data_IF_174610480115
#
_entry.id   IF_174610480115
#
_cell.length_a   1.000
_cell.length_b   1.000
_cell.length_c   1.000
_cell.angle_alpha   90.00
_cell.angle_beta   90.00
_cell.angle_gamma   90.00
#
_symmetry.space_group_name_H-M   'P 1'
#
loop_
_entity.id
_entity.type
_entity.pdbx_description
1 polymer ?
#
# COMPACT_ATOMS: atom_id res chain seq x y z
N UNK A 1 42.21 -0.36 5.02
CA UNK A 1 41.21 -0.13 6.22
C UNK A 1 40.18 -0.78 5.81
N UNK A 2 39.43 -1.77 6.40
CA UNK A 2 38.06 -1.98 6.09
C UNK A 2 36.54 -0.78 6.90
N UNK A 3 36.82 0.27 6.45
CA UNK A 3 35.32 1.13 6.86
C UNK A 3 34.10 0.29 7.69
N UNK A 4 34.05 0.08 8.61
CA UNK A 4 33.42 -1.26 9.36
C UNK A 4 32.07 0.26 9.34
N UNK A 5 30.77 0.14 8.43
CA UNK A 5 29.94 1.36 8.51
C UNK A 5 28.74 0.48 9.24
N UNK A 6 28.99 1.07 10.52
CA UNK A 6 28.00 0.29 11.55
C UNK A 6 26.64 1.55 11.40
N UNK A 7 25.49 1.18 10.53
CA UNK A 7 24.51 1.70 9.89
C UNK A 7 23.85 1.07 11.13
N UNK A 8 23.61 2.68 11.92
CA UNK A 8 22.77 1.96 13.06
C UNK A 8 21.46 2.40 12.98
N UNK A 9 20.80 1.50 12.50
CA UNK A 9 19.03 1.51 11.77
C UNK A 9 18.33 1.76 13.21
N UNK A 10 18.26 2.87 14.10
CA UNK A 10 16.98 3.10 15.18
C UNK A 10 15.70 3.37 14.26
N UNK A 11 14.97 2.97 15.00
CA UNK A 11 13.62 3.54 14.57
C UNK A 11 12.93 4.71 15.96
N UNK A 12 12.37 5.31 15.17
CA UNK A 12 11.89 6.73 15.60
C UNK A 12 10.21 6.66 15.54
N UNK A 13 9.13 6.69 16.51
CA UNK A 13 7.85 6.84 16.11
C UNK A 13 7.58 8.88 16.08
N UNK A 14 6.81 8.79 15.14
CA UNK A 14 6.28 10.61 15.24
C UNK A 14 4.92 10.50 16.12
N UNK A 15 5.60 11.42 16.86
CA UNK A 15 3.88 11.57 17.97
C UNK A 15 3.10 12.57 17.29
N UNK A 16 1.71 12.50 18.19
CA UNK A 16 0.71 13.51 17.53
C UNK A 16 1.02 14.55 17.42
N UNK A 17 1.98 15.15 17.72
CA UNK A 17 2.29 16.72 17.77
C UNK A 17 3.12 16.96 16.38
N UNK A 18 3.62 15.83 15.80
CA UNK A 18 4.75 15.22 15.02
C UNK A 18 5.81 15.52 15.00
N UNK A 19 6.65 15.39 16.40
CA UNK A 19 7.85 15.34 16.83
C UNK A 19 8.49 13.75 17.07
N UNK A 20 9.78 14.23 17.23
CA UNK A 20 10.83 12.39 17.20
C UNK A 20 11.59 12.32 17.98
N UNK A 21 11.97 12.00 19.33
CA UNK A 21 12.89 12.18 19.66
C UNK A 21 14.27 11.65 19.74
N UNK A 22 15.39 12.46 19.00
CA UNK A 22 16.84 11.36 18.64
C UNK A 22 17.30 12.08 20.12
N UNK A 23 18.43 10.93 20.28
CA UNK A 23 19.17 10.93 21.14
C UNK A 23 20.44 11.31 21.18
N UNK A 24 20.69 11.92 21.88
CA UNK A 24 22.34 13.32 21.92
C UNK A 24 21.26 14.88 21.62
N UNK A 25 20.06 14.99 20.55
CA UNK A 25 19.64 16.34 20.16
C UNK A 25 18.63 16.55 20.86
N UNK A 26 17.55 15.27 21.54
CA UNK A 26 16.35 15.90 21.70
C UNK A 26 14.86 15.62 20.62
N UNK A 27 14.22 16.87 21.44
CA UNK A 27 12.46 16.55 20.04
C UNK A 27 13.08 17.20 19.06
N UNK A 28 12.99 16.41 18.01
CA UNK A 28 12.30 17.43 16.53
C UNK A 28 11.51 17.26 16.50
N UNK A 29 10.77 18.73 15.71
CA UNK A 29 9.22 18.54 14.95
C UNK A 29 9.92 17.84 13.30
N UNK A 30 8.94 17.05 13.18
CA UNK A 30 9.03 16.29 11.58
C UNK A 30 7.88 16.66 11.15
N UNK A 31 6.64 16.60 11.75
CA UNK A 31 5.82 16.50 10.98
C UNK A 31 5.30 18.03 9.66
N UNK A 32 5.29 17.26 8.65
CA UNK A 32 4.55 17.99 7.63
C UNK A 32 5.73 17.54 6.46
N UNK A 33 7.18 17.48 6.96
CA UNK A 33 7.95 17.39 6.34
C UNK A 33 8.30 16.22 5.29
N UNK A 34 9.11 16.28 4.32
CA UNK A 34 9.54 15.19 3.74
C UNK A 34 10.32 14.31 4.33
N UNK A 35 10.70 12.65 3.65
CA UNK A 35 11.82 11.91 4.21
C UNK A 35 13.30 12.45 4.05
N UNK A 36 13.51 13.51 2.60
CA UNK A 36 14.72 14.47 2.49
C UNK A 36 14.56 15.38 3.35
N UNK A 37 14.11 16.52 3.74
CA UNK A 37 13.72 17.72 4.71
C UNK A 37 13.98 16.86 6.01
N UNK A 38 13.49 15.93 6.92
CA UNK A 38 13.61 15.62 7.66
C UNK A 38 15.45 15.42 7.88
N UNK A 39 15.69 14.15 7.18
CA UNK A 39 16.98 14.12 7.11
C UNK A 39 18.02 15.36 6.92
N UNK A 40 17.69 15.88 6.66
CA UNK A 40 18.36 17.21 5.98
C UNK A 40 19.06 17.87 7.33
N UNK A 41 17.31 17.83 8.23
CA UNK A 41 17.33 18.76 9.60
C UNK A 41 18.04 17.76 10.17
N UNK A 42 18.26 17.18 10.35
CA UNK A 42 18.28 16.04 11.75
C UNK A 42 19.95 16.20 11.40
N UNK A 43 20.70 16.26 10.14
CA UNK A 43 21.76 15.89 9.75
C UNK A 43 22.87 17.32 10.44
N UNK A 44 21.72 18.40 9.78
CA UNK A 44 22.35 19.55 10.14
C UNK A 44 22.39 20.06 12.13
N UNK A 45 21.45 19.24 12.87
CA UNK A 45 21.22 19.63 14.40
C UNK A 45 22.49 18.25 14.47
N UNK A 46 22.87 17.54 13.83
CA UNK A 46 24.39 16.59 14.30
C UNK A 46 25.62 17.61 13.79
N UNK A 47 25.68 18.31 12.88
CA UNK A 47 26.73 18.94 12.55
C UNK A 47 26.82 20.09 13.77
N UNK A 48 25.91 20.42 14.28
CA UNK A 48 25.84 22.08 15.02
C UNK A 48 26.44 21.35 16.62
N UNK A 49 26.80 20.32 16.66
CA UNK A 49 27.17 20.14 17.53
C UNK A 49 28.16 18.48 18.65
N UNK A 50 27.42 17.60 17.62
CA UNK A 50 28.21 15.94 18.15
C UNK A 50 29.14 15.41 17.04
N UNK A 51 28.93 15.11 15.74
CA UNK A 51 29.06 14.68 14.66
C UNK A 51 29.55 15.55 13.43
N UNK A 52 30.69 15.72 12.83
CA UNK A 52 30.84 16.40 11.95
C UNK A 52 30.88 15.85 10.63
N UNK A 53 30.90 14.65 10.29
CA UNK A 53 30.78 13.48 9.35
C UNK A 53 29.37 12.78 8.97
N UNK A 54 28.58 13.45 9.88
CA UNK A 54 27.03 12.75 10.13
C UNK A 54 26.52 12.60 8.70
N UNK A 55 26.12 10.99 8.06
CA UNK A 55 25.13 10.74 7.41
C UNK A 55 24.19 10.55 7.47
N UNK A 56 22.83 11.05 7.75
CA UNK A 56 21.52 10.37 7.99
C UNK A 56 20.67 10.27 6.63
N UNK A 57 19.65 9.07 6.85
CA UNK A 57 19.29 8.51 5.62
C UNK A 57 17.93 7.71 6.64
N UNK A 58 16.60 8.82 5.87
CA UNK A 58 15.25 8.39 6.55
C UNK A 58 14.32 7.86 5.93
N UNK A 59 14.41 6.32 6.05
CA UNK A 59 12.96 5.55 5.72
C UNK A 59 11.66 5.16 5.94
N UNK A 60 10.37 5.45 5.50
CA UNK A 60 9.57 5.07 6.62
C UNK A 60 9.22 4.02 6.46
N UNK A 61 8.85 3.20 7.71
CA UNK A 61 8.77 1.84 8.19
C UNK A 61 7.13 1.16 8.48
N UNK A 62 6.98 0.03 8.18
CA UNK A 62 5.56 -0.17 8.66
C UNK A 62 4.29 0.28 7.59
N UNK A 63 4.73 0.73 6.17
CA UNK A 63 3.73 1.25 5.52
C UNK A 63 3.45 0.31 4.75
N UNK A 64 1.93 0.30 4.86
CA UNK A 64 1.08 -1.13 4.44
C UNK A 64 0.47 -0.59 3.40
N UNK A 65 -0.38 -1.58 2.54
CA UNK A 65 -1.50 -1.67 1.55
C UNK A 65 -2.07 -2.61 2.11
N UNK A 66 -3.64 -2.82 1.79
CA UNK A 66 -4.36 -3.76 1.54
C UNK A 66 -5.26 -4.44 -0.05
N UNK A 67 -4.80 -5.60 -0.51
CA UNK A 67 -5.68 -5.78 -1.43
C UNK A 67 -6.51 -7.25 -1.14
N UNK A 68 -7.67 -6.76 -2.00
CA UNK A 68 -8.61 -7.54 -1.81
C UNK A 68 -9.10 -8.56 -3.29
N UNK A 69 -9.97 -9.55 -3.15
CA UNK A 69 -10.58 -9.81 -4.63
C UNK A 69 -10.03 -10.75 -4.87
N UNK A 70 -10.27 -10.53 -6.80
CA UNK A 70 -9.64 -11.32 -7.77
C UNK A 70 -8.17 -11.14 -8.08
N UNK A 71 -7.34 -10.86 -7.10
CA UNK A 71 -5.72 -11.55 -7.37
C UNK A 71 -5.18 -12.67 -6.60
N UNK A 72 -4.19 -13.38 -6.96
CA UNK A 72 -3.28 -14.17 -6.76
C UNK A 72 -3.02 -14.64 -5.21
N UNK A 73 -2.82 -13.19 -4.77
CA UNK A 73 -2.49 -13.31 -3.42
C UNK A 73 -2.74 -12.33 -2.73
N UNK A 74 -3.92 -12.29 -1.78
CA UNK A 74 -4.77 -10.82 -1.37
C UNK A 74 -4.05 -10.80 -0.02
N UNK A 75 -4.00 -9.82 0.52
CA UNK A 75 -3.87 -9.41 2.35
C UNK A 75 -3.63 -8.13 2.45
N UNK A 76 -2.28 -8.10 3.22
CA UNK A 76 -2.03 -6.95 3.70
C UNK A 76 -0.26 -6.79 3.14
N UNK A 77 -0.45 -6.01 2.48
CA UNK A 77 1.15 -6.21 1.58
C UNK A 77 1.93 -4.32 2.10
N UNK A 78 3.46 -4.89 1.72
CA UNK A 78 4.51 -3.40 2.64
C UNK A 78 4.44 -2.75 1.18
N UNK A 79 4.88 -1.68 1.64
CA UNK A 79 5.15 -0.74 0.71
C UNK A 79 6.76 -0.28 1.16
N UNK A 80 7.57 -0.99 -0.11
CA UNK A 80 9.06 -1.56 0.38
C UNK A 80 10.03 -0.34 -0.52
N UNK A 81 8.98 0.86 -1.09
CA UNK A 81 9.94 1.84 -1.99
C UNK A 81 8.59 3.48 -1.89
N UNK A 82 9.58 4.66 -2.06
CA UNK A 82 9.08 5.33 -1.98
C UNK A 82 7.77 5.93 -2.75
N UNK A 83 7.84 5.17 -4.13
CA UNK A 83 6.86 5.70 -5.26
C UNK A 83 6.23 4.50 -5.62
N UNK A 84 5.30 3.77 -4.37
CA UNK A 84 4.81 2.04 -5.47
C UNK A 84 3.87 2.66 -6.09
N UNK A 85 3.71 2.59 -7.30
CA UNK A 85 2.51 2.31 -8.32
C UNK A 85 1.82 1.31 -8.21
N UNK A 86 0.36 1.59 -8.43
CA UNK A 86 -0.99 0.26 -8.50
C UNK A 86 -0.42 -0.84 -9.53
N UNK A 87 0.39 -0.44 -10.07
CA UNK A 87 0.96 -1.80 -11.26
C UNK A 87 1.94 -2.48 -10.56
N UNK A 88 2.60 -1.95 -10.11
CA UNK A 88 3.56 -2.78 -8.93
C UNK A 88 3.08 -3.11 -7.70
N UNK A 89 2.33 -2.56 -7.13
CA UNK A 89 1.25 -3.01 -6.26
C UNK A 89 0.42 -3.99 -6.77
N UNK A 90 -0.10 -4.57 -7.53
CA UNK A 90 -0.35 -5.52 -7.84
C UNK A 90 -0.03 -6.48 -8.58
N UNK A 91 1.62 -6.27 -8.81
CA UNK A 91 2.29 -7.34 -9.15
C UNK A 91 3.27 -8.05 -7.73
N UNK A 92 3.22 -6.98 -6.56
CA UNK A 92 3.53 -7.96 -5.49
C UNK A 92 2.51 -8.97 -5.11
N UNK A 93 1.22 -8.85 -5.60
CA UNK A 93 0.01 -9.98 -5.79
C UNK A 93 0.05 -11.15 -6.54
N UNK A 94 1.31 -11.55 -6.98
CA UNK A 94 1.14 -12.51 -8.49
C UNK A 94 0.37 -12.46 -8.84
N UNK A 95 0.07 -11.11 -9.85
CA UNK A 95 -0.94 -10.36 -10.81
C UNK A 95 -2.60 -11.05 -9.93
N UNK A 96 -3.08 -10.08 -11.07
CA UNK A 96 -4.64 -10.67 -11.06
C UNK A 96 -5.22 -11.91 -11.59
N UNK A 97 -5.93 -12.23 -11.24
CA UNK A 97 -6.62 -13.81 -11.69
C UNK A 97 -7.17 -13.44 -12.72
N UNK A 98 -7.47 -14.39 -13.53
CA UNK A 98 -7.89 -14.26 -14.81
C UNK A 98 -9.70 -14.28 -14.75
N UNK A 99 -10.39 -14.04 -14.07
CA UNK A 99 -11.49 -13.93 -13.77
C UNK A 99 -11.82 -12.47 -13.24
N UNK A 100 -10.76 -11.99 -12.77
CA UNK A 100 -10.38 -10.41 -11.96
C UNK A 100 -10.97 -9.29 -13.75
N UNK A 101 -11.90 -8.22 -13.12
CA UNK A 101 -12.11 -7.07 -14.03
C UNK A 101 -10.99 -6.02 -13.98
N UNK A 102 -10.38 -6.03 -15.22
CA UNK A 102 -9.13 -5.46 -14.96
C UNK A 102 -9.37 -4.01 -15.42
N UNK A 103 -10.70 -3.62 -15.77
CA UNK A 103 -10.99 -1.95 -16.34
C UNK A 103 -11.91 -1.33 -15.11
N UNK A 104 -12.27 -2.48 -14.80
CA UNK A 104 -12.65 -1.49 -12.73
C UNK A 104 -11.97 -2.11 -11.69
N UNK A 105 -11.04 -1.49 -11.31
CA UNK A 105 -10.13 -1.90 -9.94
C UNK A 105 -10.49 -0.68 -9.08
N UNK A 106 -10.97 -0.61 -7.77
CA UNK A 106 -11.90 -0.02 -6.81
C UNK A 106 -10.57 0.28 -6.12
N UNK A 107 -10.58 1.79 -5.40
CA UNK A 107 -9.29 2.28 -4.69
C UNK A 107 -10.12 2.68 -3.74
N UNK A 108 -9.46 2.49 -2.61
CA UNK A 108 -10.61 3.27 -1.49
C UNK A 108 -9.32 3.97 -1.10
N UNK A 109 -9.66 4.74 -0.63
CA UNK A 109 -8.55 5.86 0.38
C UNK A 109 -8.98 7.12 1.14
N UNK A 110 -8.58 6.94 2.85
CA UNK A 110 -8.93 7.81 3.44
C UNK A 110 -8.20 9.45 3.05
N UNK A 111 -8.99 10.47 2.87
CA UNK A 111 -8.52 11.62 2.70
C UNK A 111 -9.02 12.51 4.14
N UNK A 112 -8.32 13.16 4.89
CA UNK A 112 -9.01 13.60 6.31
C UNK A 112 -9.91 12.39 7.08
N UNK A 113 -11.32 12.71 7.26
CA UNK A 113 -12.25 12.63 7.95
C UNK A 113 -13.35 11.43 6.78
N UNK A 114 -12.61 11.64 5.58
CA UNK A 114 -13.57 10.60 4.48
C UNK A 114 -12.95 9.66 3.98
N UNK A 115 -13.74 8.46 3.19
CA UNK A 115 -12.78 7.75 2.44
C UNK A 115 -13.33 7.81 1.12
N UNK A 116 -12.95 8.06 0.20
CA UNK A 116 -13.24 8.57 -1.05
C UNK A 116 -12.81 6.98 -2.08
N UNK A 117 -13.20 6.89 -2.90
CA UNK A 117 -13.20 5.42 -4.04
C UNK A 117 -13.19 6.33 -5.43
N UNK A 118 -11.88 5.29 -6.14
CA UNK A 118 -11.32 5.54 -7.62
C UNK A 118 -12.07 4.16 -7.92
N UNK A 119 -12.09 4.60 -9.00
CA UNK A 119 -11.47 3.71 -9.93
C UNK A 119 -10.78 3.73 -11.13
N UNK A 120 -9.66 2.38 -11.65
CA UNK A 120 -8.92 2.52 -12.18
C UNK A 120 -9.05 1.26 -13.57
N UNK A 121 -9.09 2.04 -14.56
CA UNK A 121 -8.70 1.39 -15.98
C UNK A 121 -7.20 0.88 -15.73
N UNK A 122 -6.79 -0.48 -15.95
CA UNK A 122 -4.92 -0.75 -16.23
C UNK A 122 -4.56 -1.08 -16.98
N UNK A 123 -5.36 -0.76 -18.59
CA UNK A 123 -5.22 -1.11 -19.99
C UNK A 123 -5.55 0.35 -20.17
N UNK A 124 -5.94 1.30 -19.64
CA UNK A 124 -5.87 2.48 -19.70
C UNK A 124 -4.75 3.50 -19.55
N UNK A 125 -4.29 4.36 -20.48
CA UNK A 125 -3.42 5.21 -20.07
C UNK A 125 -3.20 6.56 -19.27
N UNK A 126 -4.94 6.56 -18.92
CA UNK A 126 -5.38 7.69 -18.07
C UNK A 126 -4.72 7.07 -16.89
N UNK A 127 -4.52 5.68 -16.13
CA UNK A 127 -4.31 5.21 -14.86
C UNK A 127 -2.69 6.38 -14.54
N UNK A 128 -2.02 6.85 -15.38
CA UNK A 128 -0.53 7.73 -15.20
C UNK A 128 -0.91 8.63 -14.68
N UNK A 129 -2.05 9.37 -15.30
CA UNK A 129 -2.48 10.54 -14.56
C UNK A 129 -3.73 10.17 -13.44
N UNK A 130 -4.16 9.38 -13.21
CA UNK A 130 -5.27 9.15 -11.43
C UNK A 130 -4.35 9.62 -10.38
N UNK A 131 -5.53 10.21 -9.33
CA UNK A 131 -4.87 10.58 -8.36
C UNK A 131 -4.21 9.10 -7.36
N UNK A 132 -4.47 7.96 -7.91
CA UNK A 132 -4.68 6.95 -7.13
C UNK A 132 -2.96 5.67 -7.96
N UNK A 133 -2.65 6.58 -8.97
CA UNK A 133 -1.56 6.09 -9.60
C UNK A 133 -0.70 5.26 -8.07
N UNK A 134 0.11 6.23 -7.48
CA UNK A 134 0.78 5.78 -6.59
C UNK A 134 -0.05 5.39 -5.38
N UNK A 135 0.23 4.50 -4.64
CA UNK A 135 -0.24 3.89 -3.85
C UNK A 135 0.16 4.46 -2.32
N UNK A 136 -0.41 5.02 -1.63
CA UNK A 136 -0.13 5.14 0.22
C UNK A 136 -0.78 4.40 1.00
N UNK A 137 -0.29 4.66 2.29
CA UNK A 137 -0.01 4.01 3.44
C UNK A 137 -1.99 3.99 3.77
N UNK A 138 -2.24 2.37 4.01
CA UNK A 138 -3.42 2.73 4.20
C UNK A 138 -4.67 2.20 2.97
N UNK A 139 -4.25 2.43 1.74
CA UNK A 139 -4.84 2.38 0.88
C UNK A 139 -5.20 0.84 0.28
N UNK A 140 -6.57 0.76 0.41
CA UNK A 140 -7.63 -0.66 0.09
C UNK A 140 -7.68 -0.57 -1.57
N UNK A 141 -7.22 -1.79 -2.09
CA UNK A 141 -7.25 -1.77 -3.74
C UNK A 141 -8.48 -3.31 -3.47
N UNK A 142 -9.32 -3.28 -4.24
CA UNK A 142 -10.76 -4.34 -4.68
C UNK A 142 -10.67 -4.43 -5.88
N UNK A 143 -10.28 -5.87 -6.04
CA UNK A 143 -10.42 -6.06 -7.61
C UNK A 143 -11.55 -7.10 -8.39
N UNK A 144 -12.53 -6.84 -8.10
CA UNK A 144 -14.20 -6.94 -8.79
C UNK A 144 -13.99 -8.54 -9.63
N UNK A 145 -14.71 -9.50 -9.37
CA UNK A 145 -15.16 -10.18 -10.08
C UNK A 145 -15.36 -10.03 -11.70
N UNK A 146 -15.32 -10.53 -12.63
CA UNK A 146 -15.46 -10.38 -14.08
C UNK A 146 -17.15 -10.83 -13.81
N UNK A 147 -17.65 -10.94 -15.02
CA UNK A 147 -19.17 -11.02 -15.23
C UNK A 147 -19.36 -12.53 -15.38
N UNK A 148 -18.57 -13.33 -15.88
CA UNK A 148 -18.13 -15.15 -15.99
C UNK A 148 -18.14 -15.37 -14.48
N UNK A 149 -17.54 -14.94 -13.58
CA UNK A 149 -17.75 -15.63 -12.40
C UNK A 149 -19.06 -15.31 -11.50
N UNK A 150 -19.73 -14.28 -11.84
CA UNK A 150 -21.20 -13.86 -11.19
C UNK A 150 -21.76 -15.17 -11.81
N UNK A 151 -22.17 -15.32 -13.28
CA UNK A 151 -22.94 -15.99 -13.52
C UNK A 151 -22.72 -17.62 -13.56
N UNK A 152 -20.96 -18.21 -13.03
CA UNK A 152 -21.20 -19.31 -12.48
C UNK A 152 -21.73 -19.98 -11.14
N UNK A 153 -21.83 -18.42 -10.57
CA UNK A 153 -22.10 -18.64 -9.04
C UNK A 153 -23.90 -19.14 -8.84
N UNK A 154 -24.34 -18.14 -9.87
CA UNK A 154 -25.51 -18.62 -10.03
C UNK A 154 -26.45 -19.70 -10.51
N UNK A 155 -25.59 -20.51 -11.48
CA UNK A 155 -25.99 -21.51 -12.04
C UNK A 155 -25.60 -22.80 -10.83
N UNK A 156 -24.71 -22.70 -10.05
CA UNK A 156 -24.63 -23.35 -9.40
C UNK A 156 -26.05 -23.69 -7.95
N UNK A 157 -26.24 -22.90 -8.11
CA UNK A 157 -27.92 -22.83 -7.34
C UNK A 157 -28.80 -23.61 -8.09
N UNK A 158 -29.24 -23.05 -9.14
CA UNK A 158 -30.35 -23.90 -10.34
C UNK A 158 -30.01 -25.46 -10.38
N UNK A 159 -28.20 -26.01 -10.62
CA UNK A 159 -28.29 -27.35 -10.69
C UNK A 159 -28.54 -27.78 -9.77
N UNK A 160 -28.36 -27.56 -8.36
CA UNK A 160 -28.78 -28.33 -6.85
C UNK A 160 -30.29 -28.69 -6.85
N UNK A 161 -31.23 -27.24 -7.72
CA UNK A 161 -32.88 -27.76 -7.74
C UNK A 161 -33.03 -28.86 -8.58
N UNK A 162 -32.60 -28.80 -9.54
CA UNK A 162 -33.28 -29.99 -10.76
C UNK A 162 -32.72 -31.34 -10.37
N UNK A 163 -31.83 -31.75 -9.70
CA UNK A 163 -31.28 -32.81 -8.49
C UNK A 163 -32.52 -33.40 -7.99
N UNK A 164 -32.88 -32.71 -7.35
CA UNK A 164 -33.87 -33.15 -6.44
C UNK A 164 -35.34 -33.25 -7.13
N UNK A 165 -35.72 -32.98 -8.27
CA UNK A 165 -36.67 -33.01 -9.32
C UNK A 165 -36.87 -34.21 -9.71
N UNK A 166 -36.22 -35.11 -9.89
CA UNK A 166 -35.44 -36.39 -10.55
C UNK A 166 -36.25 -37.59 -9.53
N UNK A 167 -36.15 -37.24 -8.13
CA UNK A 167 -36.31 -38.39 -7.33
C UNK A 167 -37.65 -38.70 -6.70
N UNK A 168 -38.42 -37.81 -7.10
CA UNK A 168 -39.56 -37.78 -6.63
C UNK A 168 -40.92 -38.88 -6.82
N UNK A 169 -40.44 -39.99 -8.14
CA UNK A 169 -41.24 -40.75 -9.01
C UNK A 169 -40.63 -41.99 -8.77
N UNK A 170 -40.90 -42.25 -7.80
CA UNK A 170 -41.29 -44.13 -7.70
C UNK A 170 -41.90 -44.24 -6.63
#
# INVERSE_FOLDING_TARGET
GYANNNVNNTRYTVDENGNIDVPGIGRVCVGGLTRSEVATKIQALFRNGIINDAIVTVSAYDQVYYVMGEVSSPGKKEINRDNLNIIQALAQCNDLSILAQRNRIKVLRQEGDEIKTYYVDIRSKDIFTSPVYNIQQNDIIYVEPNKVRMGQSNNNENSLCSISMWMSIT
#
